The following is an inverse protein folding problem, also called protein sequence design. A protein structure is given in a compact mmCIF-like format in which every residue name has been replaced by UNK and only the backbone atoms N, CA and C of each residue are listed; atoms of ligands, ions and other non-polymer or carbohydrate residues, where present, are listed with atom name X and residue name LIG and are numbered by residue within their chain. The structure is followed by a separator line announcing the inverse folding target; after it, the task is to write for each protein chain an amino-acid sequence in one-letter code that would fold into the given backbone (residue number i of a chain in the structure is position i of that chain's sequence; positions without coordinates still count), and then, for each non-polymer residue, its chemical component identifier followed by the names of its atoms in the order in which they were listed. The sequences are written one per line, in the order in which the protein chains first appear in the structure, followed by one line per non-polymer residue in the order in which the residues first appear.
data_IF_135689476211
#
_entry.id   IF_135689476211
#
_cell.length_a   1.000
_cell.length_b   1.000
_cell.length_c   1.000
_cell.angle_alpha   90.00
_cell.angle_beta   90.00
_cell.angle_gamma   90.00
#
_symmetry.space_group_name_H-M   'P 1'
#
loop_
_entity.id
_entity.type
_entity.pdbx_description
1 polymer ?
#
# COMPACT_ATOMS: atom_id res chain seq x y z
N UNK A 1 16.20 5.06 -2.49
CA UNK A 1 14.79 5.16 -1.06
C UNK A 1 15.33 5.55 0.19
N UNK A 2 16.10 4.53 1.15
CA UNK A 2 16.32 4.60 2.06
C UNK A 2 17.44 5.37 2.40
N UNK A 3 18.60 5.12 1.44
CA UNK A 3 19.99 6.11 1.74
C UNK A 3 19.30 7.35 1.14
N UNK A 4 18.59 7.97 0.34
CA UNK A 4 18.03 9.52 -0.32
C UNK A 4 17.32 9.63 0.74
N UNK A 5 16.65 9.51 2.38
CA UNK A 5 16.06 9.41 2.87
C UNK A 5 16.21 10.50 3.83
N UNK A 6 15.16 11.96 3.41
CA UNK A 6 15.86 13.27 4.63
C UNK A 6 15.95 12.68 6.09
N UNK A 7 16.89 13.37 6.65
CA UNK A 7 17.24 13.38 8.38
C UNK A 7 15.92 13.16 8.89
N UNK A 8 15.46 12.03 10.02
CA UNK A 8 14.93 11.66 10.69
C UNK A 8 13.51 11.25 10.16
N UNK A 9 13.64 11.14 8.32
CA UNK A 9 12.42 10.67 7.93
C UNK A 9 11.85 9.26 8.39
N UNK A 10 11.14 8.39 8.14
CA UNK A 10 9.91 7.09 8.14
C UNK A 10 10.12 6.64 6.57
N UNK A 11 10.57 5.56 6.51
CA UNK A 11 9.88 5.10 4.79
C UNK A 11 9.33 3.50 5.75
N UNK A 12 8.21 3.55 4.94
CA UNK A 12 7.16 2.10 5.19
C UNK A 12 7.45 1.52 4.30
N UNK A 13 7.32 0.11 4.85
CA UNK A 13 7.33 -1.07 4.07
C UNK A 13 6.18 -1.86 4.30
N UNK A 14 5.34 -2.12 2.99
CA UNK A 14 3.45 -3.07 3.14
C UNK A 14 3.80 -3.51 2.19
N UNK A 15 4.98 -4.04 1.10
CA UNK A 15 4.54 -5.37 0.52
C UNK A 15 6.22 -5.82 -0.43
N UNK A 16 5.74 -6.62 -1.12
CA UNK A 16 7.07 -7.76 -1.45
C UNK A 16 6.88 -7.79 -3.46
N UNK A 17 6.41 -7.04 -4.00
CA UNK A 17 6.41 -7.44 -5.39
C UNK A 17 7.56 -7.50 -6.32
N UNK A 18 8.66 -6.88 -6.32
CA UNK A 18 9.67 -6.89 -6.80
C UNK A 18 10.64 -7.93 -5.80
N UNK A 19 10.97 -8.24 -4.56
CA UNK A 19 11.48 -9.22 -3.89
C UNK A 19 10.89 -9.02 -2.42
N UNK A 20 11.69 -10.55 -1.31
CA UNK A 20 11.52 -10.52 0.03
C UNK A 20 12.67 -10.01 0.53
N UNK A 21 14.02 -9.79 -0.37
CA UNK A 21 14.94 -9.56 0.29
C UNK A 21 15.26 -8.07 0.41
N UNK A 22 16.10 -7.33 1.19
CA UNK A 22 16.28 -5.80 1.54
C UNK A 22 17.40 -5.42 1.35
N UNK A 23 18.19 -5.45 0.58
CA UNK A 23 19.66 -5.23 0.78
C UNK A 23 20.06 -3.84 0.47
N UNK A 24 20.31 -3.54 1.97
CA UNK A 24 20.50 -2.52 2.48
C UNK A 24 21.97 -1.90 3.58
N UNK A 25 22.33 -0.66 3.78
CA UNK A 25 23.23 -0.48 4.54
C UNK A 25 23.19 -0.18 5.86
N UNK A 26 23.71 0.15 7.07
CA UNK A 26 23.46 0.75 8.60
C UNK A 26 23.21 2.26 8.36
N UNK A 27 24.22 3.00 7.18
CA UNK A 27 24.52 4.14 7.22
C UNK A 27 22.86 5.29 7.54
N UNK A 28 22.64 4.87 6.67
CA UNK A 28 21.14 5.73 6.45
C UNK A 28 20.45 6.14 7.91
N UNK A 29 20.47 4.76 8.89
CA UNK A 29 20.12 4.63 10.37
C UNK A 29 20.62 6.06 11.25
N UNK A 30 21.85 5.04 11.32
CA UNK A 30 22.93 5.82 12.35
C UNK A 30 23.29 7.66 12.28
N UNK A 31 23.57 7.53 10.52
CA UNK A 31 24.12 8.79 10.33
C UNK A 31 22.92 9.89 10.22
N UNK A 32 21.60 9.08 9.90
CA UNK A 32 20.59 10.16 9.19
C UNK A 32 19.29 9.65 10.32
N UNK A 33 18.98 9.19 11.17
CA UNK A 33 18.16 8.52 12.21
C UNK A 33 17.28 8.67 11.15
N UNK A 34 17.04 7.66 10.30
CA UNK A 34 16.23 7.45 8.97
C UNK A 34 15.53 5.76 10.38
N UNK A 35 14.22 6.09 9.89
CA UNK A 35 13.42 4.27 10.19
C UNK A 35 13.17 3.83 9.30
N UNK A 36 13.16 2.65 9.46
CA UNK A 36 12.19 1.39 8.26
C UNK A 36 10.93 1.00 9.42
N UNK A 37 10.00 1.05 9.03
CA UNK A 37 8.42 0.83 9.50
C UNK A 37 7.58 -0.12 8.46
N UNK A 38 7.67 -1.18 9.41
CA UNK A 38 6.61 -2.43 9.25
C UNK A 38 5.39 -2.03 9.25
N UNK A 39 4.86 -2.47 8.27
CA UNK A 39 2.97 -1.89 7.90
C UNK A 39 2.21 -3.49 7.75
N UNK A 40 1.51 -4.19 8.78
CA UNK A 40 0.43 -4.97 8.54
C UNK A 40 -0.55 -4.35 8.42
N UNK A 41 -1.70 -5.07 7.63
CA UNK A 41 -2.81 -4.73 7.67
C UNK A 41 -4.08 -5.81 8.01
N UNK A 42 -3.14 -7.17 7.93
CA UNK A 42 -4.07 -8.07 8.66
C UNK A 42 -4.35 -8.20 10.26
N UNK A 43 -3.46 -7.77 10.89
CA UNK A 43 -4.08 -8.22 12.01
C UNK A 43 -4.03 -6.82 13.27
N UNK A 44 -3.87 -5.50 12.78
CA UNK A 44 -4.40 -4.20 13.86
C UNK A 44 -5.17 -4.50 14.73
N UNK A 45 -5.54 -4.07 15.93
CA UNK A 45 -6.08 -3.94 16.39
C UNK A 45 -7.62 -3.37 16.02
N UNK A 46 -8.72 -3.42 16.63
CA UNK A 46 -10.20 -3.70 15.95
C UNK A 46 -9.95 -2.24 16.19
N UNK A 47 -9.35 -1.26 17.41
CA UNK A 47 -9.70 0.39 17.78
C UNK A 47 -8.86 0.65 16.73
N UNK A 48 -7.68 0.28 15.88
CA UNK A 48 -6.72 0.89 15.37
C UNK A 48 -6.95 1.25 13.91
N UNK A 49 -7.93 -0.22 13.47
CA UNK A 49 -8.73 -0.32 12.40
C UNK A 49 -10.03 0.82 11.73
N UNK A 50 -10.84 0.79 12.87
CA UNK A 50 -11.98 1.78 13.25
C UNK A 50 -11.69 3.32 12.66
N UNK A 51 -10.25 3.97 13.68
CA UNK A 51 -9.41 5.07 13.80
C UNK A 51 -8.71 5.37 11.90
N UNK A 52 -8.58 4.53 11.38
CA UNK A 52 -7.91 4.61 10.37
C UNK A 52 -9.47 4.43 9.17
N UNK A 53 -10.30 3.91 9.19
CA UNK A 53 -11.41 3.87 8.56
C UNK A 53 -12.49 5.14 8.83
N UNK A 54 -12.29 5.86 9.94
CA UNK A 54 -12.99 7.24 10.11
C UNK A 54 -12.53 8.37 8.87
N UNK A 55 -10.94 8.04 9.23
CA UNK A 55 -9.80 9.43 8.61
C UNK A 55 -10.32 8.77 6.79
N UNK A 56 -9.93 7.81 6.29
CA UNK A 56 -10.63 7.63 5.45
C UNK A 56 -11.46 8.05 4.61
N UNK A 57 -13.13 7.78 5.35
CA UNK A 57 -14.14 8.42 4.97
C UNK A 57 -14.16 9.99 5.46
N UNK A 58 -13.55 10.69 6.16
CA UNK A 58 -13.15 12.33 6.00
C UNK A 58 -12.35 12.73 5.28
N UNK A 59 -11.03 13.15 6.37
CA UNK A 59 -9.93 14.04 5.83
C UNK A 59 -9.46 13.51 5.18
N UNK A 60 -8.91 12.01 5.08
CA UNK A 60 -8.12 11.44 4.47
C UNK A 60 -8.63 10.77 2.87
N UNK A 61 -10.26 11.43 2.69
CA UNK A 61 -10.75 10.23 1.76
C UNK A 61 -10.03 11.30 0.18
N UNK A 62 -9.91 9.53 -0.67
CA UNK A 62 -8.62 10.51 -1.84
C UNK A 62 -9.53 11.27 -2.32
N UNK A 63 -9.48 11.95 -3.41
CA UNK A 63 -10.11 13.18 -4.21
C UNK A 63 -10.33 12.58 -5.79
N UNK A 64 -10.10 11.59 -6.19
CA UNK A 64 -10.11 10.90 -7.19
C UNK A 64 -10.73 9.28 -7.62
N UNK A 65 -11.16 9.20 -6.66
CA UNK A 65 -11.56 7.98 -5.99
C UNK A 65 -12.33 6.77 -7.14
N UNK A 66 -13.28 7.76 -7.66
CA UNK A 66 -13.96 7.17 -8.97
C UNK A 66 -13.19 7.18 -10.53
N UNK A 67 -12.03 7.66 -10.35
CA UNK A 67 -10.82 8.11 -11.87
C UNK A 67 -9.70 6.60 -11.41
N UNK A 68 -9.48 5.88 -10.14
CA UNK A 68 -8.56 5.04 -9.67
C UNK A 68 -9.19 3.91 -9.86
N UNK A 69 -10.61 3.92 -9.85
CA UNK A 69 -11.45 2.44 -9.90
C UNK A 69 -11.93 1.66 -10.89
N UNK A 70 -11.82 0.58 -11.83
CA UNK A 70 -12.03 0.13 -12.86
C UNK A 70 -12.99 -0.92 -11.86
N UNK A 71 -14.64 -0.62 -12.19
CA UNK A 71 -15.79 -1.37 -12.03
C UNK A 71 -15.76 -3.04 -13.00
N UNK A 72 -15.87 -3.91 -12.52
CA UNK A 72 -15.51 -4.94 -13.39
C UNK A 72 -16.83 -6.00 -12.74
N UNK A 73 -17.08 -7.14 -13.64
CA UNK A 73 -17.99 -8.11 -13.52
C UNK A 73 -17.55 -8.75 -12.66
N UNK A 74 -18.15 -10.60 -12.46
CA UNK A 74 -18.07 -12.10 -11.12
C UNK A 74 -17.23 -12.08 -12.67
N UNK A 75 -17.85 -12.44 -13.98
CA UNK A 75 -17.35 -13.14 -14.96
C UNK A 75 -16.11 -12.23 -15.57
N UNK A 76 -15.80 -10.71 -15.24
CA UNK A 76 -14.67 -10.58 -15.65
C UNK A 76 -13.05 -10.55 -14.33
N UNK A 77 -13.56 -11.34 -13.54
CA UNK A 77 -12.25 -11.76 -12.09
C UNK A 77 -10.53 -12.44 -12.73
N UNK A 78 -11.60 -13.78 -13.18
CA UNK A 78 -10.16 -14.52 -13.87
C UNK A 78 -9.12 -13.42 -14.82
N UNK A 79 -9.44 -12.80 -15.73
CA UNK A 79 -9.18 -11.80 -16.52
C UNK A 79 -8.13 -10.59 -15.46
N UNK A 80 -9.06 -10.35 -14.93
CA UNK A 80 -8.50 -9.23 -13.87
C UNK A 80 -7.18 -9.40 -13.02
N UNK A 81 -7.62 -11.13 -12.46
CA UNK A 81 -6.32 -11.19 -11.34
C UNK A 81 -5.09 -11.44 -12.49
N UNK A 82 -5.29 -12.24 -13.61
CA UNK A 82 -4.44 -12.40 -14.67
C UNK A 82 -3.41 -11.18 -14.84
N UNK A 83 -4.30 -10.25 -14.61
CA UNK A 83 -3.41 -9.24 -15.14
C UNK A 83 -3.05 -8.01 -13.66
N UNK A 84 -3.18 -8.33 -12.61
CA UNK A 84 -2.40 -8.26 -11.15
C UNK A 84 -1.27 -9.13 -11.37
N UNK A 85 -1.00 -10.44 -11.24
CA UNK A 85 -0.39 -10.92 -11.49
C UNK A 85 0.86 -11.33 -12.45
N UNK A 86 0.54 -10.17 -13.45
CA UNK A 86 1.48 -9.97 -14.45
C UNK A 86 1.99 -8.40 -14.30
N UNK A 87 1.83 -7.94 -12.84
CA UNK A 87 1.95 -6.73 -12.86
C UNK A 87 1.62 -5.30 -13.80
N UNK A 88 0.52 -5.32 -14.51
CA UNK A 88 0.21 -4.64 -15.37
C UNK A 88 -1.50 -3.83 -15.14
N UNK A 89 -1.72 -4.65 -13.71
CA UNK A 89 -2.70 -3.41 -13.20
C UNK A 89 -2.65 -2.28 -12.47
N UNK A 90 -3.43 -1.39 -13.00
CA UNK A 90 -3.09 0.29 -12.99
C UNK A 90 -4.76 0.33 -11.70
N UNK A 91 -4.47 1.13 -10.98
CA UNK A 91 -5.70 1.56 -9.68
C UNK A 91 -5.92 0.55 -9.01
N UNK A 92 -7.37 0.36 -8.96
CA UNK A 92 -7.93 -0.77 -8.09
C UNK A 92 -9.45 -1.42 -8.82
N UNK A 93 -9.64 -2.65 -9.13
CA UNK A 93 -10.72 -3.32 -9.31
C UNK A 93 -11.84 -3.28 -8.67
N UNK A 94 -13.03 -2.96 -8.72
CA UNK A 94 -14.05 -3.38 -7.90
C UNK A 94 -14.96 -4.35 -8.17
N UNK A 95 -14.69 -5.53 -8.01
CA UNK A 95 -15.96 -5.97 -8.24
C UNK A 95 -17.35 -6.11 -7.78
N UNK A 96 -18.27 -5.74 -8.80
CA UNK A 96 -19.89 -5.62 -8.27
C UNK A 96 -20.25 -7.05 -8.26
N UNK A 97 -20.71 -7.33 -6.96
CA UNK A 97 -21.78 -8.80 -6.76
C UNK A 97 -22.90 -7.82 -6.40
N UNK A 98 -24.20 -8.70 -6.63
CA UNK A 98 -25.30 -8.56 -6.57
C UNK A 98 -25.33 -8.78 -5.24
#
# INVERSE_FOLDING_TARGET
MIKSTAYNGVVTCCGNVAAVELNTSIFPFILRGVKLAGIDSVLPATGVKEGIWKLLAGDWKPLHLKEMVKIIGLDELPQALQTIQAGRAKGRFVVKHA
#
